data_IF_665980010363
#
_entry.id   IF_665980010363
#
_cell.length_a   1.000
_cell.length_b   1.000
_cell.length_c   1.000
_cell.angle_alpha   90.00
_cell.angle_beta   90.00
_cell.angle_gamma   90.00
#
_symmetry.space_group_name_H-M   'P 1'
#
loop_
_entity.id
_entity.type
_entity.pdbx_description
1 polymer ?
#
# COMPACT_ATOMS: atom_id res chain seq x y z
N UNK A 1 6.16 -0.25 -21.98
CA UNK A 1 5.11 -0.74 -21.61
C UNK A 1 4.40 -0.01 -20.56
N UNK A 2 3.08 -0.10 -20.56
CA UNK A 2 2.38 1.16 -19.90
C UNK A 2 1.21 0.91 -18.95
N UNK A 3 1.73 1.24 -17.27
CA UNK A 3 0.91 0.56 -16.06
C UNK A 3 -0.21 1.57 -16.30
N UNK A 4 -1.63 1.14 -15.56
CA UNK A 4 -2.79 1.57 -15.44
C UNK A 4 -2.54 2.11 -13.72
N UNK A 5 -2.25 3.34 -13.69
CA UNK A 5 -2.89 3.66 -11.83
C UNK A 5 -4.31 3.57 -12.02
N UNK A 6 -5.27 2.70 -11.44
CA UNK A 6 -6.54 2.76 -11.28
C UNK A 6 -6.83 3.82 -10.13
N UNK A 7 -7.79 4.80 -10.37
CA UNK A 7 -8.25 5.64 -9.50
C UNK A 7 -9.95 5.74 -9.38
N UNK A 8 -10.17 4.59 -9.43
CA UNK A 8 -11.55 4.06 -9.67
C UNK A 8 -11.93 4.66 -7.73
N UNK A 9 -13.00 4.70 -7.43
CA UNK A 9 -13.27 5.00 -5.85
C UNK A 9 -12.37 6.39 -5.36
N UNK A 10 -11.11 6.81 -6.01
CA UNK A 10 -10.30 7.75 -5.76
C UNK A 10 -11.05 8.83 -4.58
N UNK A 11 -12.19 9.60 -5.10
CA UNK A 11 -12.91 10.40 -4.19
C UNK A 11 -12.87 9.80 -3.12
N UNK A 12 -13.72 8.83 -2.54
CA UNK A 12 -13.71 8.42 -1.51
C UNK A 12 -12.78 8.05 -0.58
N UNK A 13 -11.47 8.02 -1.01
CA UNK A 13 -10.12 8.16 -0.49
C UNK A 13 -9.17 9.31 -0.63
N UNK A 14 -9.89 10.48 -1.46
CA UNK A 14 -9.00 11.46 -1.22
C UNK A 14 -8.10 12.23 -0.15
N UNK A 15 -9.29 12.06 1.12
CA UNK A 15 -8.65 12.99 1.86
C UNK A 15 -7.67 11.83 2.98
N UNK A 16 -7.78 10.83 2.64
CA UNK A 16 -7.51 9.54 3.79
C UNK A 16 -5.68 8.91 3.15
N UNK A 17 -5.27 8.33 4.01
CA UNK A 17 -4.17 7.89 4.01
C UNK A 17 -3.27 7.47 2.68
N UNK A 18 -5.14 6.44 2.31
CA UNK A 18 -4.53 5.96 0.84
C UNK A 18 -4.71 7.01 -0.38
N UNK A 19 -5.75 7.86 -0.35
CA UNK A 19 -5.15 9.41 -1.10
C UNK A 19 -3.87 9.77 -1.57
N UNK A 20 -3.34 10.00 -0.18
CA UNK A 20 -1.80 10.51 -0.22
C UNK A 20 -0.69 9.43 -0.66
N UNK A 21 -1.60 8.21 -0.15
CA UNK A 21 -0.49 7.13 -0.96
C UNK A 21 -0.40 7.08 -2.50
N UNK A 22 -1.71 7.21 -3.34
CA UNK A 22 -1.84 6.83 -4.60
C UNK A 22 -0.94 8.65 -5.32
N UNK A 23 -0.88 9.43 -4.36
CA UNK A 23 -0.61 10.75 -5.20
C UNK A 23 1.09 10.88 -4.86
N UNK A 24 1.58 9.94 -3.75
CA UNK A 24 3.45 9.58 -3.97
C UNK A 24 3.47 8.39 -4.94
N UNK A 25 2.83 7.90 -5.19
CA UNK A 25 2.77 6.83 -6.34
C UNK A 25 2.73 7.16 -7.94
N UNK A 26 1.83 8.35 -7.83
CA UNK A 26 2.25 9.03 -9.34
C UNK A 26 3.70 9.56 -9.44
N UNK A 27 3.84 10.32 -8.55
CA UNK A 27 5.13 11.20 -8.46
C UNK A 27 6.39 9.96 -8.53
N UNK A 28 5.98 8.93 -7.93
CA UNK A 28 7.39 7.94 -8.03
C UNK A 28 7.31 7.07 -9.40
N UNK A 29 6.04 6.91 -9.96
CA UNK A 29 6.24 6.63 -11.63
C UNK A 29 6.48 7.67 -12.63
N UNK A 30 6.66 8.80 -11.98
CA UNK A 30 6.77 9.97 -13.28
C UNK A 30 8.47 9.87 -12.72
N UNK A 31 9.25 9.84 -11.19
CA UNK A 31 10.42 10.01 -11.25
C UNK A 31 11.45 8.64 -11.61
N UNK A 32 10.39 7.43 -11.62
CA UNK A 32 10.98 6.61 -12.14
C UNK A 32 10.83 6.28 -13.40
N UNK A 33 10.00 7.29 -14.66
CA UNK A 33 10.47 7.03 -16.08
C UNK A 33 9.86 6.53 -16.49
N UNK A 34 8.27 5.85 -15.62
CA UNK A 34 7.17 4.95 -15.85
C UNK A 34 6.37 5.27 -16.57
N UNK A 35 6.10 4.85 -18.11
CA UNK A 35 4.85 5.31 -18.77
C UNK A 35 3.37 4.32 -18.02
N UNK A 36 2.76 5.91 -17.31
CA UNK A 36 1.58 5.26 -17.01
C UNK A 36 0.03 6.15 -17.74
N UNK A 37 -0.82 5.89 -17.23
CA UNK A 37 -2.03 6.28 -17.40
C UNK A 37 -3.12 5.85 -16.10
N UNK A 38 -4.09 6.87 -16.11
CA UNK A 38 -5.62 7.38 -14.94
C UNK A 38 -6.45 6.58 -15.93
N UNK A 39 -6.54 6.55 -17.08
CA UNK A 39 -7.71 6.13 -18.12
C UNK A 39 -7.43 5.00 -18.41
N UNK A 40 -8.54 4.28 -17.60
CA UNK A 40 -8.95 2.86 -17.84
C UNK A 40 -9.22 2.03 -19.34
N UNK A 41 -10.03 3.07 -20.25
CA UNK A 41 -9.72 2.80 -21.90
C UNK A 41 -8.61 2.97 -22.15
N UNK A 42 -7.54 3.60 -22.09
CA UNK A 42 -6.01 3.47 -22.84
C UNK A 42 -5.91 1.78 -22.74
N UNK A 43 -4.73 1.38 -23.86
CA UNK A 43 -4.44 0.43 -23.81
C UNK A 43 -3.02 0.41 -22.72
N UNK A 44 -2.87 -0.86 -22.02
CA UNK A 44 -1.58 -1.01 -20.49
C UNK A 44 -2.00 -2.29 -21.02
N UNK A 45 -0.57 -2.69 -19.90
CA UNK A 45 -0.08 -4.02 -19.95
C UNK A 45 -0.19 -4.80 -18.33
N UNK A 46 -0.12 -3.81 -17.55
CA UNK A 46 -0.18 -3.49 -16.01
C UNK A 46 -1.10 -2.43 -15.33
N UNK A 47 -1.91 -3.36 -14.19
CA UNK A 47 -3.20 -2.41 -13.52
C UNK A 47 -2.67 -2.34 -11.84
N UNK A 48 -2.57 -1.60 -11.45
CA UNK A 48 -1.82 -1.20 -9.96
C UNK A 48 -3.73 -0.78 -9.49
N UNK A 49 -4.04 -1.47 -8.30
CA UNK A 49 -5.67 -1.06 -7.59
C UNK A 49 -4.78 -0.53 -6.37
N UNK A 50 -5.11 0.45 -5.87
CA UNK A 50 -5.10 1.35 -4.73
C UNK A 50 -5.69 0.51 -3.63
N UNK A 51 -7.31 0.24 -3.85
CA UNK A 51 -8.35 0.04 -2.52
C UNK A 51 -8.85 -1.35 -2.91
N UNK A 52 -9.81 -1.68 -1.79
CA UNK A 52 -9.98 -3.22 -2.21
C UNK A 52 -11.91 -2.81 -2.12
N UNK A 53 -12.46 -1.76 -2.87
CA UNK A 53 -13.54 -1.70 -3.24
C UNK A 53 -14.15 -2.45 -4.35
N UNK A 54 -15.24 -2.97 -4.55
CA UNK A 54 -15.70 -3.99 -5.00
C UNK A 54 -15.49 -3.78 -6.55
N UNK A 55 -15.13 -2.62 -7.05
CA UNK A 55 -14.86 -2.10 -8.68
C UNK A 55 -13.34 -2.11 -8.73
N UNK A 56 -12.88 -2.61 -7.91
CA UNK A 56 -11.41 -2.68 -7.82
C UNK A 56 -11.28 -4.02 -8.36
N UNK A 57 -11.75 -5.05 -7.48
CA UNK A 57 -11.75 -6.47 -7.47
C UNK A 57 -12.81 -6.90 -8.74
N UNK A 58 -13.75 -5.54 -9.59
CA UNK A 58 -14.38 -6.33 -10.99
C UNK A 58 -12.78 -5.92 -11.94
N UNK A 59 -11.87 -4.54 -11.81
CA UNK A 59 -11.13 -4.43 -12.32
C UNK A 59 -9.72 -5.31 -12.79
N UNK A 60 -9.83 -6.11 -11.54
CA UNK A 60 -8.52 -6.72 -11.27
C UNK A 60 -9.41 -8.20 -12.43
N UNK A 61 -10.00 -8.84 -11.71
CA UNK A 61 -10.89 -10.15 -12.51
C UNK A 61 -10.98 -10.09 -14.41
N UNK A 62 -11.45 -8.39 -14.27
CA UNK A 62 -11.20 -8.40 -15.70
C UNK A 62 -9.92 -7.65 -16.35
N UNK A 63 -9.10 -7.22 -15.95
CA UNK A 63 -7.69 -7.27 -16.77
C UNK A 63 -6.75 -8.18 -16.45
N UNK A 64 -7.27 -9.37 -15.38
CA UNK A 64 -6.20 -11.06 -15.77
C UNK A 64 -7.12 -11.95 -16.39
N UNK A 65 -8.51 -11.62 -16.68
CA UNK A 65 -8.96 -12.22 -18.07
C UNK A 65 -8.29 -12.05 -19.09
N UNK A 66 -7.94 -10.79 -19.44
CA UNK A 66 -7.28 -9.77 -20.86
C UNK A 66 -6.25 -10.18 -20.59
N UNK A 67 -5.41 -10.69 -19.92
CA UNK A 67 -3.73 -11.75 -19.95
C UNK A 67 -3.00 -10.26 -19.35
N UNK A 68 -3.80 -9.36 -18.52
CA UNK A 68 -2.85 -7.98 -18.22
C UNK A 68 -2.58 -8.47 -16.59
N UNK A 69 -1.17 -7.86 -16.24
CA UNK A 69 -0.76 -8.05 -14.80
C UNK A 69 -1.64 -7.56 -13.64
N UNK A 70 -1.86 -7.82 -12.75
CA UNK A 70 -2.49 -7.23 -11.64
C UNK A 70 -1.72 -6.70 -10.39
N UNK A 71 -1.49 -5.83 -9.56
CA UNK A 71 -0.72 -5.06 -8.53
C UNK A 71 -1.81 -5.03 -7.40
N UNK A 72 -1.59 -5.91 -6.68
CA UNK A 72 -2.60 -4.97 -5.69
C UNK A 72 -1.93 -4.08 -4.61
N UNK A 73 -2.34 -3.35 -4.26
CA UNK A 73 -1.22 -2.11 -2.42
C UNK A 73 -2.37 -2.69 -1.41
N UNK A 74 -1.72 -3.27 -1.07
CA UNK A 74 -2.31 -3.44 0.72
C UNK A 74 -1.95 -2.56 1.66
N UNK A 75 -2.63 -1.68 1.40
CA UNK A 75 -3.19 -1.03 2.47
C UNK A 75 -4.41 -0.99 3.62
N UNK A 76 -4.68 -2.08 3.35
CA UNK A 76 -5.74 -2.57 4.61
C UNK A 76 -5.53 -4.11 5.08
N UNK A 77 -5.50 -3.75 6.25
CA UNK A 77 -5.63 -5.22 7.08
C UNK A 77 -6.69 -5.42 7.40
N UNK A 78 -7.41 -6.54 8.40
CA UNK A 78 -8.47 -6.52 8.98
C UNK A 78 -7.92 -6.26 10.24
N UNK A 79 -6.54 -6.45 11.01
CA UNK A 79 -6.49 -5.64 12.13
C UNK A 79 -6.29 -4.36 12.05
N UNK A 80 -5.86 -3.56 10.90
CA UNK A 80 -6.65 -2.01 10.91
C UNK A 80 -8.27 -1.58 10.58
N UNK A 81 -8.91 -2.97 10.46
CA UNK A 81 -10.44 -2.88 10.24
C UNK A 81 -10.92 -2.94 11.99
N UNK A 82 -10.33 -3.97 12.65
CA UNK A 82 -10.94 -4.36 13.89
C UNK A 82 -10.61 -3.07 14.71
N UNK A 83 -11.34 -2.54 15.78
CA UNK A 83 -11.38 -1.25 16.53
C UNK A 83 -11.77 -0.55 15.87
N UNK A 84 -11.71 -0.42 14.47
CA UNK A 84 -11.89 1.03 14.16
C UNK A 84 -13.21 2.18 14.51
N UNK A 85 -14.27 1.20 14.50
CA UNK A 85 -15.33 1.75 14.55
C UNK A 85 -16.33 0.94 15.65
N UNK A 86 -17.62 1.17 16.09
CA UNK A 86 -18.77 0.55 17.05
C UNK A 86 -19.25 -0.29 15.93
N UNK A 87 -18.70 -1.82 16.16
CA UNK A 87 -19.66 -2.99 15.64
C UNK A 87 -18.31 -3.91 14.30
N UNK A 88 -17.19 -2.52 14.08
CA UNK A 88 -16.52 -3.71 12.91
C UNK A 88 -15.96 -4.62 13.39
N UNK A 89 -15.19 -4.72 14.90
CA UNK A 89 -15.31 -6.10 15.38
C UNK A 89 -16.33 -7.70 14.81
N UNK A 90 -17.34 -6.74 14.65
CA UNK A 90 -18.41 -8.23 14.33
C UNK A 90 -18.10 -8.52 12.52
N UNK A 91 -17.78 -7.21 12.16
CA UNK A 91 -17.43 -7.52 10.70
C UNK A 91 -16.05 -8.05 10.48
N UNK A 92 -14.98 -7.69 10.84
CA UNK A 92 -13.62 -8.20 10.58
C UNK A 92 -13.47 -9.31 9.69
N UNK A 93 -13.92 -10.76 10.73
CA UNK A 93 -14.14 -11.62 9.88
C UNK A 93 -14.57 -12.03 8.88
N UNK A 94 -15.64 -11.33 7.98
CA UNK A 94 -15.89 -11.21 6.96
C UNK A 94 -15.16 -10.02 5.65
N UNK A 95 -14.78 -8.88 6.34
CA UNK A 95 -14.07 -8.08 6.18
C UNK A 95 -12.52 -8.82 5.64
N UNK A 96 -12.48 -9.79 6.25
CA UNK A 96 -10.58 -10.80 6.30
C UNK A 96 -11.20 -11.54 4.97
N UNK A 97 -12.29 -12.25 4.94
CA UNK A 97 -12.60 -13.02 3.91
C UNK A 97 -12.51 -12.46 2.81
N UNK A 98 -12.94 -10.94 2.54
CA UNK A 98 -13.10 -9.67 1.26
C UNK A 98 -11.45 -9.24 0.90
N UNK A 99 -10.91 -9.38 1.92
CA UNK A 99 -9.22 -8.85 1.70
C UNK A 99 -8.48 -10.23 1.07
N UNK A 100 -8.59 -11.30 1.43
CA UNK A 100 -8.13 -12.33 0.65
C UNK A 100 -9.02 -12.89 -0.70
N UNK A 101 -10.25 -12.51 -1.10
CA UNK A 101 -10.82 -11.77 -2.44
C UNK A 101 -10.21 -11.62 -3.23
N UNK A 102 -10.10 -10.06 -2.75
CA UNK A 102 -9.27 -9.09 -3.47
C UNK A 102 -7.95 -9.64 -4.03
N UNK A 103 -7.15 -9.81 -2.55
CA UNK A 103 -5.21 -9.70 -2.76
C UNK A 103 -5.27 -11.28 -3.87
N UNK A 104 -5.71 -12.35 -3.82
CA UNK A 104 -5.99 -13.24 -4.31
C UNK A 104 -6.43 -13.33 -5.69
N UNK A 105 -6.59 -12.40 -6.41
CA UNK A 105 -7.25 -11.80 -7.79
C UNK A 105 -6.36 -11.40 -8.40
N UNK A 106 -5.47 -10.65 -7.74
CA UNK A 106 -3.60 -10.31 -8.17
C UNK A 106 -2.86 -11.31 -8.33
N UNK A 107 -2.15 -11.13 -9.38
CA UNK A 107 -0.84 -11.70 -9.19
C UNK A 107 0.33 -11.57 -8.61
N UNK A 108 0.17 -10.14 -8.36
CA UNK A 108 1.69 -9.86 -6.91
C UNK A 108 0.63 -8.62 -6.20
N UNK A 109 1.10 -9.00 -4.99
CA UNK A 109 0.24 -7.66 -3.73
C UNK A 109 1.69 -7.08 -3.08
N UNK A 110 1.33 -5.89 -3.04
CA UNK A 110 2.59 -4.98 -2.66
C UNK A 110 2.15 -4.25 -1.30
N UNK A 111 3.04 -4.28 -0.18
CA UNK A 111 2.91 -3.50 0.87
C UNK A 111 3.67 -2.65 1.69
N UNK A 112 3.34 -1.34 1.82
CA UNK A 112 4.70 -0.42 2.53
C UNK A 112 5.37 -0.82 2.87
N UNK A 113 4.90 -1.58 4.40
CA UNK A 113 5.73 -2.10 5.43
C UNK A 113 6.11 -3.80 5.61
N UNK A 114 7.07 -3.89 6.05
CA UNK A 114 7.21 -6.01 6.36
C UNK A 114 6.05 -6.33 7.33
N UNK A 115 5.66 -4.85 8.34
CA UNK A 115 4.40 -5.41 9.37
C UNK A 115 3.46 -5.62 8.41
N UNK A 116 2.65 -4.80 7.72
CA UNK A 116 1.89 -5.44 6.77
C UNK A 116 2.06 -6.72 6.25
N UNK A 117 2.89 -6.79 5.41
CA UNK A 117 3.44 -8.20 4.46
C UNK A 117 3.60 -9.42 5.72
N UNK A 118 3.79 -8.87 6.89
CA UNK A 118 3.76 -10.00 7.74
C UNK A 118 2.29 -10.36 7.90
N UNK A 119 1.44 -9.86 8.29
CA UNK A 119 -0.10 -10.05 8.45
C UNK A 119 -0.35 -10.38 7.71
N UNK A 120 -0.27 -10.11 6.02
CA UNK A 120 -1.14 -10.54 4.98
C UNK A 120 -0.53 -12.18 4.92
N UNK A 121 0.86 -12.23 5.30
CA UNK A 121 1.23 -13.82 5.11
C UNK A 121 0.76 -14.74 5.62
N UNK A 122 -0.07 -14.22 7.17
CA UNK A 122 -1.28 -15.20 7.49
C UNK A 122 -2.42 -15.16 6.87
N UNK A 123 -3.05 -14.81 6.02
CA UNK A 123 -4.10 -15.06 5.28
C UNK A 123 -4.23 -16.02 4.37
N UNK A 124 -3.28 -17.07 4.04
CA UNK A 124 -3.25 -17.60 3.34
C UNK A 124 -3.12 -17.27 1.97
N UNK A 125 -2.86 -16.01 1.60
CA UNK A 125 -2.88 -15.85 -0.07
C UNK A 125 -1.76 -16.86 -0.84
N UNK A 126 -2.27 -16.90 -2.20
CA UNK A 126 -1.86 -17.05 -2.94
C UNK A 126 -0.84 -16.54 -3.86
N UNK A 127 -1.00 -15.08 -3.51
CA UNK A 127 -0.42 -14.19 -4.50
C UNK A 127 0.69 -13.60 -3.51
N UNK A 128 1.88 -13.68 -4.06
CA UNK A 128 3.58 -13.35 -3.62
C UNK A 128 2.93 -11.79 -3.30
N UNK A 129 3.80 -12.15 -2.03
CA UNK A 129 3.35 -10.60 -1.11
C UNK A 129 5.09 -9.61 -0.57
N UNK A 130 4.89 -8.29 -1.26
CA UNK A 130 6.74 -7.80 -1.59
C UNK A 130 6.59 -6.80 -0.96
N UNK A 131 7.29 -6.11 0.05
CA UNK A 131 7.22 -5.01 0.74
C UNK A 131 8.09 -3.69 -0.35
N UNK A 132 7.08 -2.98 -0.66
CA UNK A 132 7.90 -1.54 -1.82
C UNK A 132 7.24 -0.10 -0.77
N UNK A 133 8.19 0.16 0.12
CA UNK A 133 8.14 1.45 1.26
C UNK A 133 7.25 3.01 0.16
N UNK A 134 6.15 3.15 0.86
CA UNK A 134 5.52 4.29 0.93
C UNK A 134 6.12 5.67 0.91
N UNK A 135 6.87 5.21 2.44
CA UNK A 135 7.58 5.98 2.52
C UNK A 135 7.25 7.18 4.00
N UNK A 136 7.27 6.29 4.72
CA UNK A 136 6.13 7.07 6.34
C UNK A 136 7.25 6.64 7.54
N UNK A 137 8.04 7.84 8.48
CA UNK A 137 9.65 7.66 9.13
C UNK A 137 8.76 7.53 10.87
N UNK A 138 7.62 7.58 11.32
CA UNK A 138 7.64 8.42 12.72
C UNK A 138 8.02 7.33 13.69
N UNK A 139 7.87 7.71 14.82
CA UNK A 139 7.19 6.71 16.45
C UNK A 139 6.00 6.59 16.51
N UNK A 140 5.52 5.19 16.70
CA UNK A 140 4.42 4.93 16.64
C UNK A 140 3.85 4.64 17.88
N UNK A 141 2.52 4.84 18.63
CA UNK A 141 2.26 4.40 20.02
C UNK A 141 0.73 3.65 19.51
N UNK A 142 0.57 2.72 19.90
CA UNK A 142 -0.78 1.94 20.50
C UNK A 142 -1.56 2.62 21.48
N UNK A 143 -1.06 3.42 22.20
CA UNK A 143 -2.09 3.66 23.47
C UNK A 143 -1.42 5.45 23.90
N UNK A 144 -2.26 6.42 24.27
CA UNK A 144 -2.45 7.49 25.43
C UNK A 144 -1.18 7.35 26.09
N UNK A 145 -0.88 6.40 27.35
CA UNK A 145 0.18 6.25 27.61
C UNK A 145 1.17 6.06 27.02
N UNK A 146 1.26 5.21 26.43
CA UNK A 146 2.79 4.80 25.72
C UNK A 146 2.81 5.97 24.55
N UNK A 147 2.19 6.73 24.23
CA UNK A 147 2.35 8.08 23.25
C UNK A 147 2.73 9.18 24.52
N UNK A 148 2.56 9.94 25.34
CA UNK A 148 3.16 10.37 26.53
C UNK A 148 4.37 10.08 27.01
N UNK A 149 4.15 8.57 27.40
CA UNK A 149 5.88 8.11 27.72
C UNK A 149 6.68 8.46 26.78
N UNK A 150 6.54 7.90 25.22
CA UNK A 150 7.64 8.37 24.20
C UNK A 150 8.04 9.94 24.13
N UNK A 151 6.73 10.54 24.24
CA UNK A 151 6.74 12.10 23.55
C UNK A 151 7.88 12.80 24.94
N UNK A 152 7.44 12.36 26.24
CA UNK A 152 8.52 13.32 27.48
C UNK A 152 10.05 12.29 26.99
N UNK A 153 10.25 10.97 26.81
CA UNK A 153 11.46 10.70 26.54
C UNK A 153 12.22 11.86 25.49
N UNK A 154 11.11 11.96 24.36
CA UNK A 154 11.90 12.84 22.89
C UNK A 154 12.39 13.93 23.56
N UNK A 155 11.34 14.51 24.57
CA UNK A 155 11.43 16.03 25.04
C UNK A 155 13.26 16.29 25.57
N UNK A 156 13.03 14.70 26.92
CA UNK A 156 14.30 15.21 27.44
C UNK A 156 15.62 14.30 27.05
N UNK A 157 15.46 14.12 25.98
CA UNK A 157 16.41 13.14 24.69
C UNK A 157 16.86 12.35 25.51
N UNK A 158 15.97 11.49 26.49
CA UNK A 158 16.30 10.09 26.33
C UNK A 158 15.86 9.15 25.60
N UNK A 159 15.26 9.43 24.47
CA UNK A 159 14.41 8.66 23.61
C UNK A 159 15.89 8.16 22.26
N UNK A 160 16.26 6.86 21.85
CA UNK A 160 17.21 6.65 21.24
C UNK A 160 16.93 8.28 19.91
N UNK A 161 17.85 8.39 19.48
CA UNK A 161 18.19 9.41 18.54
C UNK A 161 18.16 8.53 17.01
N UNK A 162 16.98 9.10 16.48
CA UNK A 162 16.58 8.47 15.43
C UNK A 162 17.30 9.62 14.07
N UNK A 163 17.83 10.59 14.14
CA UNK A 163 18.55 11.19 12.94
C UNK A 163 19.19 10.39 11.96
N UNK A 164 20.03 9.88 12.08
CA UNK A 164 20.65 9.16 11.71
C UNK A 164 19.44 7.89 10.90
N UNK A 165 18.94 7.22 11.64
CA UNK A 165 17.85 5.89 10.84
C UNK A 165 16.93 6.89 10.01
N UNK A 166 16.33 8.08 10.52
CA UNK A 166 15.69 8.85 9.61
C UNK A 166 16.18 9.52 8.39
N UNK A 167 17.88 9.75 8.26
CA UNK A 167 18.07 10.14 7.56
C UNK A 167 18.43 9.09 6.43
N UNK A 168 18.60 7.98 6.75
CA UNK A 168 18.43 6.47 6.40
C UNK A 168 17.57 5.98 5.32
N UNK A 169 16.46 6.04 5.94
CA UNK A 169 15.29 5.84 5.40
C UNK A 169 14.54 6.59 4.55
N UNK A 170 14.58 8.10 4.99
CA UNK A 170 14.65 9.33 3.51
C UNK A 170 15.37 8.74 2.37
N UNK A 171 16.52 8.51 2.36
CA UNK A 171 17.48 8.31 1.68
C UNK A 171 16.54 7.20 0.49
N UNK A 172 16.43 5.81 1.35
CA UNK A 172 15.88 5.06 0.58
C UNK A 172 14.24 5.08 0.32
N UNK A 173 13.41 6.39 0.80
CA UNK A 173 12.44 6.79 0.19
C UNK A 173 12.26 7.79 -0.37
N UNK A 174 13.62 8.15 -1.04
CA UNK A 174 13.66 9.07 -2.58
C UNK A 174 12.67 8.77 -3.30
N UNK A 175 12.35 9.41 -4.11
CA UNK A 175 10.95 9.33 -5.12
C UNK A 175 11.51 8.43 -6.19
N UNK A 176 12.77 8.93 -7.05
CA UNK A 176 13.44 8.42 -7.33
C UNK A 176 14.13 6.64 -7.10
N UNK A 177 14.31 6.09 -5.87
CA UNK A 177 14.55 4.93 -5.28
C UNK A 177 13.59 4.23 -5.55
N UNK A 178 12.13 4.57 -4.81
CA UNK A 178 10.64 3.90 -5.04
C UNK A 178 10.18 3.79 -6.76
N UNK A 179 11.06 4.80 -7.30
CA UNK A 179 10.72 4.71 -8.76
C UNK A 179 11.22 3.50 -9.10
N UNK A 180 12.53 3.44 -8.73
CA UNK A 180 13.25 2.34 -9.53
C UNK A 180 12.90 0.66 -9.06
N UNK A 181 12.23 0.96 -7.68
CA UNK A 181 11.81 -0.10 -6.80
C UNK A 181 10.15 -0.50 -8.21
N UNK A 182 10.10 0.18 -8.41
CA UNK A 182 8.51 0.19 -9.59
C UNK A 182 9.24 -0.45 -10.57
N UNK A 183 10.22 0.29 -11.26
CA UNK A 183 10.70 -0.47 -12.64
C UNK A 183 11.31 -1.50 -12.61
N UNK A 184 11.77 -2.40 -11.60
CA UNK A 184 12.41 -3.74 -11.79
C UNK A 184 10.94 -4.55 -11.57
N UNK A 185 9.86 -4.02 -10.44
CA UNK A 185 8.72 -4.69 -10.54
C UNK A 185 8.16 -5.13 -11.51
N UNK A 186 8.12 -4.02 -12.96
CA UNK A 186 7.71 -3.88 -14.22
C UNK A 186 8.82 -4.78 -14.66
N UNK A 187 10.17 -5.02 -14.64
CA UNK A 187 11.06 -5.05 -15.21
C UNK A 187 11.34 -7.08 -15.45
N UNK A 188 11.06 -7.18 -13.92
CA UNK A 188 11.30 -8.89 -13.88
C UNK A 188 10.40 -9.64 -14.09
N UNK A 189 9.33 -9.38 -15.35
CA UNK A 189 8.42 -10.57 -15.90
C UNK A 189 8.18 -9.82 -17.60
#
# INVERSE_FOLDING_TARGET
MKLLLYTGGRSLVEKSGIGRAIAHQEQAFAAGGLDYTENAKDAYTEIHLNTVFPDSLWMARKARKQGKRVIYHGHSTREDFRNSFVGSNLLAPLFGKWLRLCYNSADQVVTPTPYAARLLGTYGLKSSVEVISNGVNVYKSSSLVQFRTMMARILQKEAPDLTEAGFRTAAGRDIHVIGQCYRQLAACL
#
